data_IF_207986989789
#
_entry.id   IF_207986989789
#
_cell.length_a   1.000
_cell.length_b   1.000
_cell.length_c   1.000
_cell.angle_alpha   90.00
_cell.angle_beta   90.00
_cell.angle_gamma   90.00
#
_symmetry.space_group_name_H-M   'P 1'
#
loop_
_entity.id
_entity.type
_entity.pdbx_description
1 polymer ?
#
# COMPACT_ATOMS: atom_id res chain seq x y z
N UNK A 1 3.15 7.64 -4.91
CA UNK A 1 3.90 8.61 -3.63
C UNK A 1 4.44 7.36 -2.81
N UNK A 2 5.71 7.91 -1.96
CA UNK A 2 6.07 7.35 -0.91
C UNK A 2 5.87 8.18 0.51
N UNK A 3 5.34 7.36 1.51
CA UNK A 3 5.55 7.82 3.08
C UNK A 3 6.14 7.28 4.04
N UNK A 4 6.58 7.73 4.81
CA UNK A 4 7.62 7.28 6.06
C UNK A 4 6.44 7.60 7.03
N UNK A 5 6.50 6.23 8.15
CA UNK A 5 5.88 6.64 8.91
C UNK A 5 6.44 5.54 10.23
N UNK A 6 6.78 5.72 11.80
CA UNK A 6 7.21 4.99 12.72
C UNK A 6 5.81 4.32 13.41
N UNK A 7 6.41 2.93 13.37
CA UNK A 7 5.02 2.35 13.94
C UNK A 7 6.02 1.39 14.81
N UNK A 8 5.57 1.15 16.19
CA UNK A 8 6.31 0.51 17.47
C UNK A 8 7.69 0.86 17.43
N UNK A 9 7.97 2.10 16.97
CA UNK A 9 9.27 2.14 17.10
C UNK A 9 10.69 2.12 15.50
N UNK A 10 9.88 1.33 14.72
CA UNK A 10 10.13 1.17 13.60
C UNK A 10 9.50 1.69 12.41
N UNK A 11 10.61 2.21 11.79
CA UNK A 11 10.27 3.33 10.51
C UNK A 11 9.89 1.80 9.32
N UNK A 12 8.86 2.39 8.96
CA UNK A 12 7.78 1.67 8.01
C UNK A 12 7.83 2.66 6.73
N UNK A 13 7.79 2.03 5.29
CA UNK A 13 8.04 2.88 4.08
C UNK A 13 6.86 2.11 3.22
N UNK A 14 5.59 3.59 3.11
CA UNK A 14 4.30 2.82 2.59
C UNK A 14 4.61 3.32 1.15
N UNK A 15 4.55 3.24 0.32
CA UNK A 15 4.14 3.39 -1.45
C UNK A 15 3.32 2.95 -2.10
N UNK A 16 2.36 3.81 -2.49
CA UNK A 16 1.22 4.24 -3.19
C UNK A 16 0.94 4.46 -4.15
N UNK A 17 1.09 3.56 -5.41
CA UNK A 17 1.14 3.73 -6.98
C UNK A 17 -0.24 3.50 -7.21
N UNK A 18 -0.82 5.02 -8.28
CA UNK A 18 -1.98 4.31 -8.86
C UNK A 18 -2.01 3.27 -9.94
N UNK A 19 -2.86 2.68 -10.55
CA UNK A 19 -3.26 1.77 -10.95
C UNK A 19 -4.21 2.45 -12.21
N UNK A 20 -3.64 2.55 -13.54
CA UNK A 20 -4.86 2.30 -14.34
C UNK A 20 -5.70 1.41 -14.57
N UNK A 21 -7.10 1.08 -14.45
CA UNK A 21 -7.35 -0.23 -14.74
C UNK A 21 -8.30 0.44 -16.15
N UNK A 22 -7.67 -0.52 -17.27
CA UNK A 22 -8.50 -0.40 -18.29
C UNK A 22 -10.06 -0.94 -18.53
N UNK A 23 -11.20 -0.28 -18.96
CA UNK A 23 -11.98 -0.68 -19.22
C UNK A 23 -12.21 -0.60 -20.69
N UNK A 24 -13.09 -1.95 -21.02
CA UNK A 24 -13.35 -2.04 -22.71
C UNK A 24 -13.96 -0.72 -22.97
N UNK A 25 -15.09 -0.23 -22.10
CA UNK A 25 -16.26 1.06 -22.27
C UNK A 25 -15.82 2.40 -22.50
N UNK A 26 -15.68 3.00 -23.51
CA UNK A 26 -14.97 4.32 -23.26
C UNK A 26 -15.81 5.58 -22.72
N UNK A 27 -17.40 4.75 -22.65
CA UNK A 27 -18.40 6.21 -21.72
C UNK A 27 -18.12 6.20 -20.26
N UNK A 28 -16.85 5.22 -19.54
CA UNK A 28 -17.44 5.76 -18.36
C UNK A 28 -15.96 5.96 -18.38
N UNK A 29 -15.67 7.29 -16.78
CA UNK A 29 -14.63 7.80 -16.71
C UNK A 29 -13.75 7.06 -15.97
N UNK A 30 -12.44 6.60 -16.50
CA UNK A 30 -11.34 6.08 -15.89
C UNK A 30 -11.48 5.64 -14.31
N UNK A 31 -11.82 4.83 -13.69
CA UNK A 31 -11.79 4.98 -11.99
C UNK A 31 -10.34 4.73 -11.94
N UNK A 32 -9.63 6.11 -11.72
CA UNK A 32 -8.17 5.55 -11.23
C UNK A 32 -8.06 4.54 -9.92
N UNK A 33 -7.49 4.08 -9.37
CA UNK A 33 -7.54 3.03 -8.32
C UNK A 33 -5.94 3.32 -7.90
N UNK A 34 -5.58 2.86 -6.40
CA UNK A 34 -3.96 3.25 -5.89
C UNK A 34 -3.94 1.80 -5.34
N UNK A 35 -2.98 1.04 -5.46
CA UNK A 35 -2.40 -0.26 -4.46
C UNK A 35 -1.02 0.72 -3.82
N UNK A 36 -1.39 -0.04 -2.57
CA UNK A 36 0.08 0.14 -1.35
C UNK A 36 0.79 -0.94 -1.22
N UNK A 37 2.04 -0.77 -1.15
CA UNK A 37 2.90 -1.78 -0.78
C UNK A 37 3.79 -0.89 0.48
N UNK A 38 3.89 -2.11 1.26
CA UNK A 38 4.59 -1.76 2.56
C UNK A 38 6.09 -1.98 2.06
N UNK A 39 7.07 -1.65 2.98
CA UNK A 39 8.35 -1.48 2.89
C UNK A 39 8.93 -1.19 4.30
N UNK A 40 9.53 -2.53 4.91
CA UNK A 40 10.05 -2.78 6.30
C UNK A 40 11.66 -2.10 6.57
N UNK A 41 12.16 -1.86 5.63
CA UNK A 41 13.32 -0.90 5.34
C UNK A 41 13.57 0.08 4.24
N UNK A 42 14.18 1.17 3.88
CA UNK A 42 14.29 2.08 3.50
C UNK A 42 14.37 1.38 1.84
N UNK A 43 12.81 1.96 0.61
CA UNK A 43 13.22 1.09 -0.34
C UNK A 43 14.15 1.96 -1.09
N UNK A 44 15.29 1.59 -1.79
CA UNK A 44 16.07 1.99 -3.10
C UNK A 44 15.76 1.88 -4.31
N UNK A 45 16.01 2.83 -4.69
CA UNK A 45 15.21 3.12 -6.46
C UNK A 45 14.92 1.90 -6.62
N UNK A 46 15.29 0.66 -6.65
CA UNK A 46 15.53 -0.91 -8.10
C UNK A 46 14.99 -1.85 -6.61
N UNK A 47 14.19 -1.76 -5.19
CA UNK A 47 14.12 -2.94 -4.52
C UNK A 47 12.47 -3.15 -4.73
N UNK A 48 12.31 -4.79 -5.21
CA UNK A 48 11.15 -5.24 -5.37
C UNK A 48 10.90 -5.96 -3.46
N UNK A 49 11.41 -5.34 -2.88
CA UNK A 49 11.07 -6.06 -1.52
C UNK A 49 10.15 -5.56 -0.58
N UNK A 50 9.14 -5.38 -1.17
CA UNK A 50 7.92 -4.71 -0.03
C UNK A 50 6.66 -5.55 -0.76
N UNK A 51 6.00 -6.02 0.67
CA UNK A 51 4.48 -6.27 0.87
C UNK A 51 3.83 -5.59 -0.05
N UNK A 52 3.31 -6.02 -1.04
CA UNK A 52 1.82 -5.31 -1.92
C UNK A 52 0.74 -5.65 -0.92
N UNK A 53 -0.23 -5.42 -0.17
CA UNK A 53 -1.20 -5.14 0.08
C UNK A 53 -2.26 -5.96 -1.39
N UNK A 54 -2.28 -7.34 -0.35
CA UNK A 54 -3.85 -8.17 -1.62
C UNK A 54 -5.05 -8.82 -0.81
N UNK A 55 -5.85 -8.86 -1.55
CA UNK A 55 -7.14 -9.23 -0.85
C UNK A 55 -7.26 -10.45 -2.19
N UNK A 56 -7.59 -11.64 -1.31
CA UNK A 56 -8.02 -12.71 -2.45
C UNK A 56 -6.90 -13.36 -3.35
N UNK A 57 -5.42 -12.98 -2.80
CA UNK A 57 -4.82 -13.02 -3.76
C UNK A 57 -4.77 -12.50 -5.12
N UNK A 58 -5.15 -11.34 -5.14
CA UNK A 58 -5.05 -9.80 -6.19
C UNK A 58 -4.32 -8.66 -5.59
N UNK A 59 -3.81 -7.85 -5.81
CA UNK A 59 -3.03 -6.49 -5.28
C UNK A 59 -4.59 -5.73 -5.24
N UNK A 60 -4.73 -5.76 -3.34
CA UNK A 60 -6.12 -4.55 -3.33
C UNK A 60 -6.38 -3.21 -3.90
N UNK A 61 -7.21 -2.75 -4.73
CA UNK A 61 -7.57 -1.74 -5.22
C UNK A 61 -8.34 -0.56 -4.40
N UNK A 62 -7.39 0.45 -4.13
CA UNK A 62 -8.18 1.59 -3.10
C UNK A 62 -8.53 2.66 -4.23
N UNK A 63 -10.11 3.17 -3.67
CA UNK A 63 -10.66 4.35 -4.73
C UNK A 63 -10.13 5.67 -4.59
N UNK A 64 -8.83 6.23 -2.98
CA UNK A 64 -8.39 7.09 -2.63
C UNK A 64 -6.69 6.59 -2.55
N UNK A 65 -5.92 7.33 -2.79
CA UNK A 65 -4.66 7.20 -2.08
C UNK A 65 -4.45 6.98 -0.55
N UNK A 66 -5.27 7.79 -0.31
CA UNK A 66 -5.48 8.10 1.35
C UNK A 66 -5.98 6.76 2.30
N UNK A 67 -7.06 6.26 1.51
CA UNK A 67 -7.85 4.85 1.62
C UNK A 67 -6.87 3.73 1.56
N UNK A 68 -6.15 3.65 0.82
CA UNK A 68 -4.44 2.70 0.65
C UNK A 68 -3.47 3.43 1.50
N UNK A 69 -2.83 4.09 2.21
CA UNK A 69 -2.45 4.81 3.13
C UNK A 69 -2.73 4.07 4.48
N UNK A 70 -4.10 4.76 4.89
CA UNK A 70 -4.57 3.94 6.19
C UNK A 70 -4.59 2.89 6.10
N UNK A 71 -4.70 2.19 5.21
CA UNK A 71 -5.01 0.95 5.40
C UNK A 71 -3.81 -0.34 5.35
N UNK A 72 -2.88 0.47 4.49
CA UNK A 72 -1.38 -0.22 4.67
C UNK A 72 -0.95 -0.07 6.08
N UNK A 73 -0.88 1.33 6.57
CA UNK A 73 -0.38 1.87 8.18
C UNK A 73 -1.25 0.71 9.37
N UNK A 74 -2.49 0.21 9.12
CA UNK A 74 -3.28 -0.12 10.02
C UNK A 74 -2.63 -1.96 9.68
N UNK A 75 -2.08 -2.62 8.21
CA UNK A 75 -1.47 -3.53 7.84
C UNK A 75 -0.13 -3.93 8.73
N UNK A 76 0.44 -2.60 8.69
CA UNK A 76 1.47 -2.60 9.68
C UNK A 76 1.82 -2.83 10.85
N UNK A 77 0.70 -1.83 11.47
CA UNK A 77 0.63 -2.08 12.88
C UNK A 77 -0.02 -3.61 13.33
N UNK A 78 -0.81 -3.86 12.43
CA UNK A 78 -1.21 -5.49 12.62
C UNK A 78 -0.37 -6.48 12.31
N UNK A 79 0.53 -5.81 11.51
CA UNK A 79 2.12 -7.05 11.79
C UNK A 79 2.72 -6.85 12.72
N UNK A 80 2.59 -6.02 13.92
CA UNK A 80 3.60 -5.61 15.31
C UNK A 80 2.82 -6.25 16.42
N UNK A 81 1.35 -7.59 16.54
CA UNK A 81 1.36 -7.84 17.80
C UNK A 81 1.83 -9.02 17.91
N UNK A 82 3.45 -8.69 18.61
CA UNK A 82 4.01 -9.56 19.23
C UNK A 82 5.12 -9.02 20.05
N UNK A 83 5.04 -8.12 21.05
CA UNK A 83 5.56 -7.38 22.24
C UNK A 83 4.43 -6.88 22.82
N UNK A 84 3.15 -7.23 22.80
CA UNK A 84 2.64 -6.72 24.68
C UNK A 84 2.78 -7.46 25.61
N UNK A 85 3.09 -7.63 26.38
CA UNK A 85 3.41 -8.25 28.01
C UNK A 85 3.17 -10.28 27.73
#
# INVERSE_FOLDING_TARGET
>A
MVEKHSVGGKDVWIKVDPRPVHRENPNVIPTEYFTATIFFKEPTENESGGETITEDGEAKLFESPVAALSFARKAAEKKQPEQLE
#
